data_IF_137576701498
#
_entry.id   IF_137576701498
#
_cell.length_a   1.000
_cell.length_b   1.000
_cell.length_c   1.000
_cell.angle_alpha   90.00
_cell.angle_beta   90.00
_cell.angle_gamma   90.00
#
_symmetry.space_group_name_H-M   'P 1'
#
loop_
_entity.id
_entity.type
_entity.pdbx_description
1 polymer ?
#
# COMPACT_ATOMS: atom_id res chain seq x y z
N UNK A 1 13.34 18.51 5.81
CA UNK A 1 12.69 17.41 5.16
C UNK A 1 12.22 17.33 4.14
N UNK A 2 12.14 16.05 3.39
CA UNK A 2 12.15 16.16 1.76
C UNK A 2 10.68 14.58 1.91
N UNK A 3 10.05 15.48 1.19
CA UNK A 3 9.30 14.32 0.39
C UNK A 3 9.18 13.47 -0.74
N UNK A 4 10.09 12.62 -1.50
CA UNK A 4 10.32 12.65 -2.94
C UNK A 4 9.06 11.61 -3.03
N UNK A 5 8.22 12.15 -4.02
CA UNK A 5 6.67 11.52 -4.64
C UNK A 5 5.77 12.34 -4.25
N UNK A 6 4.74 13.07 -4.83
CA UNK A 6 4.08 13.91 -4.44
C UNK A 6 2.82 13.15 -4.92
N UNK A 7 2.59 12.09 -5.01
CA UNK A 7 0.94 11.51 -4.96
C UNK A 7 -0.10 11.77 -3.40
N UNK A 8 -0.66 11.13 -3.51
CA UNK A 8 -1.78 10.90 -1.97
C UNK A 8 -1.16 10.04 -0.89
N UNK A 9 -0.02 9.29 -1.41
CA UNK A 9 0.81 9.13 -0.13
C UNK A 9 2.22 10.29 0.37
N UNK A 10 2.43 10.84 -0.75
CA UNK A 10 3.47 12.27 -0.60
C UNK A 10 2.58 13.33 0.67
N UNK A 11 1.26 13.94 0.19
CA UNK A 11 0.42 14.44 0.28
C UNK A 11 0.20 14.15 1.65
N UNK A 12 -0.08 12.98 2.02
CA UNK A 12 -0.50 12.41 3.05
C UNK A 12 0.57 12.37 4.47
N UNK A 13 2.28 12.21 3.84
CA UNK A 13 2.95 12.56 4.80
C UNK A 13 3.81 14.03 5.27
N UNK A 14 3.40 14.72 4.40
CA UNK A 14 3.28 16.08 4.50
C UNK A 14 2.42 16.32 5.72
N UNK A 15 1.31 16.28 5.56
CA UNK A 15 -0.11 16.12 6.47
C UNK A 15 0.59 15.61 7.94
N UNK A 16 1.30 14.61 8.02
CA UNK A 16 1.17 13.97 8.78
C UNK A 16 2.95 14.39 9.50
N UNK A 17 3.96 14.80 8.59
CA UNK A 17 4.87 15.32 9.63
C UNK A 17 5.13 16.92 9.38
N UNK A 18 4.39 17.49 8.81
CA UNK A 18 3.65 19.07 8.94
C UNK A 18 3.74 19.89 10.86
N UNK A 19 4.95 20.31 11.08
CA UNK A 19 5.04 21.13 12.25
C UNK A 19 5.70 22.42 12.25
N UNK A 20 5.29 23.27 12.89
CA UNK A 20 5.91 24.85 13.03
C UNK A 20 7.42 24.69 12.58
N UNK A 21 8.24 23.92 13.44
CA UNK A 21 9.90 24.09 13.73
C UNK A 21 10.04 23.12 11.91
N UNK A 22 9.01 22.61 11.47
CA UNK A 22 9.78 21.96 9.96
C UNK A 22 9.30 22.23 9.05
N UNK A 23 10.41 23.01 7.77
CA UNK A 23 10.12 23.04 6.78
C UNK A 23 10.38 21.46 5.96
N UNK A 24 9.07 21.39 5.47
CA UNK A 24 8.73 19.98 4.51
C UNK A 24 9.04 20.81 3.04
N UNK A 25 10.16 20.13 2.26
CA UNK A 25 10.26 20.48 0.72
C UNK A 25 9.89 19.18 0.01
N UNK A 26 9.03 19.60 -1.03
CA UNK A 26 8.33 18.56 -2.09
C UNK A 26 9.75 18.27 -3.26
N UNK A 27 9.89 16.90 -3.42
CA UNK A 27 10.81 16.31 -4.86
C UNK A 27 9.72 15.58 -5.17
N UNK A 28 9.52 16.04 -6.48
CA UNK A 28 8.12 15.20 -7.82
C UNK A 28 8.98 16.08 -8.97
N UNK A 29 10.38 15.71 -9.58
CA UNK A 29 10.52 16.01 -10.68
C UNK A 29 9.91 15.85 -12.12
N UNK A 30 8.80 15.07 -12.02
CA UNK A 30 7.61 14.61 -13.28
C UNK A 30 6.70 15.94 -13.16
N UNK A 31 6.18 16.68 -11.58
CA UNK A 31 5.56 17.31 -11.63
C UNK A 31 6.52 18.93 -11.33
N UNK A 32 7.48 18.99 -12.21
CA UNK A 32 8.57 20.46 -11.86
C UNK A 32 9.07 20.50 -10.57
N UNK A 33 9.06 19.64 -9.44
CA UNK A 33 9.10 20.04 -8.26
C UNK A 33 10.82 19.33 -7.84
N UNK A 34 11.68 20.41 -7.47
CA UNK A 34 13.07 20.03 -7.32
C UNK A 34 13.34 20.23 -5.86
N UNK A 35 14.32 19.57 -5.11
CA UNK A 35 14.93 19.30 -4.03
C UNK A 35 16.60 19.00 -4.09
N UNK A 36 17.27 19.74 -3.26
CA UNK A 36 18.41 18.88 -2.91
C UNK A 36 18.20 17.73 -1.88
N UNK A 37 18.40 16.72 -2.69
CA UNK A 37 18.86 15.38 -2.04
C UNK A 37 19.83 14.87 -1.21
N UNK A 38 20.92 15.48 -1.02
CA UNK A 38 21.96 15.65 -0.58
C UNK A 38 21.69 16.75 0.89
N UNK A 39 21.12 17.56 1.19
CA UNK A 39 21.16 18.90 2.20
C UNK A 39 19.76 18.75 2.90
N UNK A 40 19.73 17.47 3.68
CA UNK A 40 18.22 17.02 4.49
C UNK A 40 18.45 16.44 5.35
N UNK A 41 17.72 16.62 6.31
CA UNK A 41 17.43 16.33 7.55
C UNK A 41 16.96 14.76 7.94
N UNK A 42 16.21 14.28 6.99
CA UNK A 42 15.29 13.07 6.53
C UNK A 42 14.93 13.22 4.94
N UNK A 43 14.30 11.87 4.75
CA UNK A 43 13.76 11.82 3.30
C UNK A 43 12.71 10.80 3.54
N UNK A 44 11.43 10.97 3.00
CA UNK A 44 10.16 10.22 3.07
C UNK A 44 10.12 9.69 1.36
N UNK A 45 10.66 8.77 0.64
CA UNK A 45 10.25 7.85 -0.20
C UNK A 45 8.58 7.19 -0.80
N UNK A 46 8.04 8.47 -1.23
CA UNK A 46 6.36 7.92 -1.89
C UNK A 46 6.55 7.90 -3.32
N UNK A 47 7.11 7.55 -4.34
CA UNK A 47 7.31 7.51 -5.72
C UNK A 47 6.69 6.39 -5.74
N UNK A 48 6.05 6.23 -7.08
CA UNK A 48 5.13 5.70 -7.83
C UNK A 48 6.01 4.02 -8.20
N UNK A 49 5.74 3.13 -7.85
CA UNK A 49 6.47 1.48 -8.20
C UNK A 49 5.14 0.80 -9.18
N UNK A 50 4.81 1.02 -10.42
CA UNK A 50 4.11 0.45 -10.60
C UNK A 50 4.27 -1.35 -11.10
N UNK A 51 3.43 -1.51 -11.87
CA UNK A 51 3.61 -4.10 -11.87
C UNK A 51 4.51 -3.23 -13.45
N UNK A 52 5.78 -3.98 -13.77
CA UNK A 52 6.40 -4.49 -14.70
C UNK A 52 5.77 -5.28 -15.84
N UNK A 53 6.03 -5.50 -17.07
CA UNK A 53 5.39 -6.65 -17.66
C UNK A 53 5.28 -7.68 -17.08
N UNK A 54 6.41 -8.12 -16.89
CA UNK A 54 6.36 -9.16 -16.04
C UNK A 54 5.36 -9.88 -15.13
N UNK A 55 5.07 -8.60 -14.11
CA UNK A 55 4.01 -8.79 -13.21
C UNK A 55 4.73 -8.30 -11.70
N UNK A 56 6.08 -8.17 -11.79
CA UNK A 56 6.62 -7.46 -10.75
C UNK A 56 6.57 -6.01 -10.23
N UNK A 57 7.11 -5.46 -9.42
CA UNK A 57 7.01 -4.39 -8.61
C UNK A 57 8.41 -3.20 -9.29
N UNK A 58 7.91 -2.46 -9.94
CA UNK A 58 9.27 -1.34 -11.00
C UNK A 58 9.54 -0.85 -9.94
N UNK A 59 10.95 -1.25 -9.33
CA UNK A 59 11.59 -0.30 -7.84
C UNK A 59 12.49 0.52 -8.55
N UNK A 60 13.06 1.12 -9.57
CA UNK A 60 13.59 1.65 -10.28
C UNK A 60 13.19 3.39 -9.84
N UNK A 61 11.79 4.00 -10.18
CA UNK A 61 12.03 5.05 -9.41
C UNK A 61 12.76 5.16 -7.77
N UNK A 62 12.50 4.25 -7.01
CA UNK A 62 13.11 4.19 -5.74
C UNK A 62 14.29 3.93 -5.44
N UNK A 63 14.98 3.41 -6.25
CA UNK A 63 16.48 3.48 -5.92
C UNK A 63 17.03 4.58 -6.87
N UNK A 64 16.82 5.19 -7.86
CA UNK A 64 16.98 6.65 -8.35
C UNK A 64 16.88 7.31 -6.93
N UNK A 65 15.83 8.14 -6.07
CA UNK A 65 15.93 8.34 -5.05
C UNK A 65 16.91 8.27 -4.47
N UNK A 66 17.09 7.20 -3.85
CA UNK A 66 17.97 6.53 -2.60
C UNK A 66 19.52 6.63 -3.31
N UNK A 67 19.70 6.51 -4.44
CA UNK A 67 21.12 7.20 -5.19
C UNK A 67 21.84 8.25 -4.68
N UNK A 68 20.81 9.15 -4.62
CA UNK A 68 20.77 10.29 -4.90
C UNK A 68 20.66 11.19 -3.05
N UNK A 69 20.99 10.36 -2.37
CA UNK A 69 20.59 10.72 -1.06
C UNK A 69 22.17 10.06 -0.37
N UNK A 70 22.21 11.14 1.21
CA UNK A 70 23.53 10.71 1.84
C UNK A 70 23.07 9.88 2.45
N UNK A 71 24.12 8.64 2.90
CA UNK A 71 24.10 7.43 3.38
C UNK A 71 23.74 7.85 5.11
N UNK A 72 23.60 8.82 5.30
CA UNK A 72 23.59 9.21 6.56
C UNK A 72 21.96 9.69 7.47
N UNK A 73 21.52 10.05 6.10
CA UNK A 73 20.35 10.73 6.02
C UNK A 73 19.21 9.34 6.36
N UNK A 74 18.33 9.68 7.20
CA UNK A 74 17.25 8.66 7.46
C UNK A 74 16.23 8.80 6.53
N UNK A 75 16.13 7.51 5.75
CA UNK A 75 14.74 7.27 4.78
C UNK A 75 13.77 6.41 5.31
N UNK A 76 12.67 6.89 4.89
CA UNK A 76 11.70 6.09 5.32
C UNK A 76 11.15 6.23 4.07
N UNK A 77 11.15 4.56 3.18
CA UNK A 77 10.60 3.87 1.91
C UNK A 77 8.84 4.08 2.73
N UNK A 78 7.91 4.80 1.66
CA UNK A 78 6.67 4.43 1.82
C UNK A 78 6.07 3.67 0.26
N UNK A 79 6.87 4.05 -0.72
CA UNK A 79 6.66 3.16 -1.78
C UNK A 79 6.31 1.48 -1.28
N UNK A 80 5.36 0.75 -2.21
CA UNK A 80 6.00 -0.44 -2.25
C UNK A 80 7.12 -1.13 -3.18
N UNK A 81 7.41 -2.22 -2.47
CA UNK A 81 8.68 -2.65 -2.23
C UNK A 81 8.40 -4.01 -2.42
N UNK A 82 9.16 -4.89 -3.59
CA UNK A 82 9.16 -6.66 -2.67
C UNK A 82 10.28 -6.80 -2.13
N UNK A 83 10.33 -8.68 -1.62
CA UNK A 83 11.26 -8.97 -0.89
C UNK A 83 12.25 -8.73 -1.74
N UNK A 84 12.43 -9.11 -3.45
CA UNK A 84 13.58 -9.02 -4.06
C UNK A 84 14.35 -7.54 -4.30
N UNK A 85 13.06 -6.47 -4.48
CA UNK A 85 13.77 -4.92 -4.26
C UNK A 85 13.95 -4.89 -2.63
N UNK A 86 13.63 -5.15 -1.83
CA UNK A 86 14.56 -4.83 -0.56
C UNK A 86 15.76 -5.24 -0.71
N UNK A 87 16.28 -6.79 -1.06
CA UNK A 87 17.52 -7.38 -1.33
C UNK A 87 17.95 -6.54 -1.87
N UNK A 88 17.89 -6.19 -3.13
CA UNK A 88 18.42 -5.71 -3.73
C UNK A 88 18.92 -3.94 -3.48
N UNK A 89 17.62 -3.27 -2.67
CA UNK A 89 18.46 -1.88 -2.02
C UNK A 89 19.51 -1.93 -1.04
N UNK A 90 19.50 -3.32 -0.07
CA UNK A 90 20.70 -3.38 0.68
C UNK A 90 22.31 -3.76 0.20
N UNK A 91 21.78 -4.05 -0.93
CA UNK A 91 22.99 -4.27 -1.75
C UNK A 91 23.60 -3.68 -2.37
N UNK A 92 22.79 -2.34 -3.14
CA UNK A 92 22.96 -1.24 -4.04
C UNK A 92 23.90 -0.14 -2.55
N UNK A 93 22.78 -0.55 -1.67
CA UNK A 93 23.25 1.05 -0.38
C UNK A 93 23.33 0.08 0.40
N UNK A 94 24.34 -0.65 1.28
CA UNK A 94 24.57 -1.04 2.32
C UNK A 94 24.88 -0.48 3.25
N UNK A 95 25.11 1.33 3.47
CA UNK A 95 25.85 2.40 4.47
C UNK A 95 24.40 3.41 4.63
N UNK A 96 23.54 3.32 3.69
CA UNK A 96 22.21 3.85 3.76
C UNK A 96 21.28 3.52 5.13
N UNK A 97 20.73 4.44 6.23
CA UNK A 97 19.95 4.19 6.78
C UNK A 97 18.29 4.21 6.29
N UNK A 98 18.17 3.10 5.71
CA UNK A 98 16.61 2.49 5.15
C UNK A 98 15.75 1.78 6.74
N UNK A 99 14.76 2.78 6.70
CA UNK A 99 13.51 2.55 6.89
C UNK A 99 12.19 1.84 6.11
N UNK A 100 11.74 0.65 6.15
CA UNK A 100 10.77 0.54 5.71
C UNK A 100 9.37 0.30 6.29
N UNK A 101 8.16 1.19 5.93
CA UNK A 101 6.91 1.42 6.39
C UNK A 101 5.85 1.11 5.30
N UNK A 102 5.19 -0.31 5.22
CA UNK A 102 4.31 -0.12 4.86
C UNK A 102 2.63 1.04 4.49
N UNK A 103 2.19 1.29 3.41
CA UNK A 103 1.19 2.15 3.41
C UNK A 103 -0.26 1.60 3.45
N UNK A 104 -1.39 1.83 3.64
CA UNK A 104 -2.33 1.37 3.72
C UNK A 104 -3.28 2.54 3.47
N UNK A 105 -3.47 3.96 2.86
CA UNK A 105 -4.15 4.57 3.07
C UNK A 105 -4.48 4.50 1.55
N UNK A 106 -6.55 4.78 1.68
CA UNK A 106 -7.04 4.57 0.28
C UNK A 106 -6.85 5.44 -0.60
N UNK A 107 -6.66 5.72 -1.21
CA UNK A 107 -6.69 6.99 -2.49
C UNK A 107 -7.73 7.82 -2.55
N UNK A 108 -9.18 7.42 -2.24
CA UNK A 108 -9.53 8.93 -2.49
C UNK A 108 -10.41 9.19 -0.67
N UNK A 109 -9.73 8.71 -0.24
CA UNK A 109 -10.39 9.19 1.42
C UNK A 109 -8.67 9.17 2.18
N UNK A 110 -7.66 9.35 1.57
CA UNK A 110 -6.22 9.47 2.54
C UNK A 110 -6.06 10.95 3.61
N UNK A 111 -7.02 11.87 3.48
CA UNK A 111 -6.71 12.41 4.02
C UNK A 111 -7.60 12.84 5.56
N UNK A 112 -8.32 11.40 5.67
CA UNK A 112 -9.16 11.17 6.98
C UNK A 112 -8.38 9.79 7.23
N UNK A 113 -8.21 8.64 6.54
CA UNK A 113 -7.56 8.22 7.19
C UNK A 113 -5.78 8.26 8.08
N UNK A 114 -5.34 9.29 7.49
CA UNK A 114 -4.01 10.23 8.01
C UNK A 114 -4.92 10.86 9.74
N UNK A 115 -6.15 11.27 9.80
CA UNK A 115 -6.38 11.76 11.12
C UNK A 115 -6.87 10.67 11.66
N UNK A 116 -7.21 9.27 11.30
CA UNK A 116 -7.99 8.13 12.19
C UNK A 116 -6.33 7.26 11.98
N UNK A 117 -4.83 7.80 11.71
CA UNK A 117 -4.34 6.52 11.74
C UNK A 117 -3.77 6.11 13.18
N UNK A 118 -4.28 5.27 14.20
CA UNK A 118 -3.68 4.67 15.28
C UNK A 118 -2.73 3.54 15.70
N UNK A 119 -1.74 3.75 14.16
CA UNK A 119 -0.99 2.34 14.18
C UNK A 119 -0.04 2.27 13.12
N UNK A 120 1.54 2.08 13.29
CA UNK A 120 2.60 2.24 12.42
C UNK A 120 3.34 1.14 12.28
N UNK A 121 4.03 0.52 10.96
CA UNK A 121 4.56 -0.71 10.77
C UNK A 121 6.10 0.23 10.56
N UNK A 122 6.97 -0.12 11.10
CA UNK A 122 8.24 0.48 10.51
C UNK A 122 9.59 -1.07 10.72
N UNK A 123 10.40 -1.29 9.89
CA UNK A 123 11.41 -1.96 9.75
C UNK A 123 12.47 -1.50 8.81
N UNK A 124 13.58 -2.34 9.27
CA UNK A 124 15.00 -1.70 8.90
C UNK A 124 15.90 -0.60 10.20
N UNK A 125 16.02 0.65 9.72
CA UNK A 125 16.56 1.33 10.75
C UNK A 125 15.45 2.28 10.84
N UNK A 126 14.79 2.05 12.30
CA UNK A 126 13.40 2.76 12.59
C UNK A 126 13.84 3.61 13.65
N UNK A 127 14.85 3.52 14.20
CA UNK A 127 14.88 4.33 15.36
C UNK A 127 14.89 5.72 14.97
N UNK A 128 15.08 6.97 14.78
CA UNK A 128 14.27 7.83 13.91
C UNK A 128 13.47 8.14 13.52
N UNK A 129 12.95 6.84 12.84
CA UNK A 129 10.94 7.45 12.44
C UNK A 129 10.13 6.87 13.12
N UNK A 130 10.47 5.75 14.57
CA UNK A 130 9.64 5.49 15.85
C UNK A 130 9.45 7.23 16.40
N UNK A 131 10.68 7.61 16.76
CA UNK A 131 10.72 8.88 17.80
C UNK A 131 10.03 9.96 16.59
N UNK A 132 10.18 10.60 15.35
CA UNK A 132 9.22 11.07 14.72
C UNK A 132 7.93 10.55 14.57
N UNK A 133 7.29 9.30 14.72
CA UNK A 133 5.87 9.22 14.82
C UNK A 133 5.98 9.38 16.43
N UNK A 134 6.26 9.22 17.39
CA UNK A 134 5.83 8.90 18.61
C UNK A 134 5.66 10.73 18.95
N UNK A 135 6.80 11.69 18.43
CA UNK A 135 6.68 13.06 18.88
C UNK A 135 5.13 13.63 18.02
N UNK A 136 4.71 13.27 16.71
CA UNK A 136 3.47 13.61 16.21
C UNK A 136 2.01 13.06 16.57
N UNK A 137 2.65 12.07 17.31
CA UNK A 137 1.35 10.81 17.39
C UNK A 137 1.63 9.68 19.01
N UNK A 138 1.11 11.24 19.87
CA UNK A 138 2.15 10.21 21.06
C UNK A 138 1.29 9.27 21.54
N UNK A 139 0.21 8.67 21.14
CA UNK A 139 -0.81 7.47 21.31
C UNK A 139 -1.02 6.51 20.06
N UNK A 140 -0.05 6.81 18.98
CA UNK A 140 -0.12 5.70 17.98
C UNK A 140 0.82 4.27 18.63
N UNK A 141 0.31 3.56 18.10
CA UNK A 141 1.10 1.98 18.02
C UNK A 141 2.06 2.02 17.16
N UNK A 142 3.12 1.81 17.70
CA UNK A 142 4.48 1.29 16.37
C UNK A 142 4.65 0.12 16.49
N UNK A 143 4.44 -1.26 15.40
CA UNK A 143 5.12 -2.15 15.59
C UNK A 143 6.32 -2.14 14.55
N UNK A 144 7.44 -2.42 15.67
CA UNK A 144 8.72 -2.81 14.51
C UNK A 144 8.85 -4.58 14.54
N UNK A 145 9.02 -4.78 13.03
CA UNK A 145 9.24 -6.15 12.65
C UNK A 145 10.12 -5.83 11.51
N UNK A 146 10.81 -7.35 10.97
CA UNK A 146 11.35 -7.37 9.87
C UNK A 146 11.08 -6.60 8.46
N UNK A 147 11.95 -6.44 7.75
CA UNK A 147 12.08 -5.86 6.70
C UNK A 147 11.19 -6.74 5.65
N UNK A 148 11.04 -8.03 5.56
CA UNK A 148 10.62 -8.90 4.88
C UNK A 148 9.07 -9.19 5.23
N UNK A 149 8.93 -9.18 6.83
CA UNK A 149 7.49 -9.55 7.56
C UNK A 149 7.00 -8.40 7.35
N UNK A 150 7.16 -7.08 7.37
CA UNK A 150 6.53 -5.82 6.80
C UNK A 150 6.22 -5.85 5.34
N UNK A 151 7.14 -6.38 4.61
CA UNK A 151 6.84 -6.24 2.79
C UNK A 151 5.40 -7.63 2.79
N UNK A 152 5.53 -8.70 3.57
CA UNK A 152 4.11 -9.82 3.90
C UNK A 152 3.33 -8.98 4.14
N UNK A 153 2.80 -8.43 5.57
CA UNK A 153 1.89 -7.68 6.10
C UNK A 153 1.34 -6.81 4.90
N UNK A 154 1.61 -6.13 4.10
CA UNK A 154 1.49 -5.35 2.90
C UNK A 154 0.81 -6.05 1.73
N UNK A 155 1.68 -6.84 1.12
CA UNK A 155 0.91 -7.40 0.27
C UNK A 155 -0.72 -8.57 0.66
N UNK A 156 -0.80 -9.12 1.99
CA UNK A 156 -1.42 -10.52 2.43
C UNK A 156 -2.92 -9.57 3.08
N UNK A 157 -2.32 -7.84 3.37
CA UNK A 157 -3.42 -7.24 3.44
C UNK A 157 -4.74 -7.02 2.60
N UNK A 158 -3.95 -6.40 1.74
CA UNK A 158 -4.44 -6.19 0.27
C UNK A 158 -4.75 -7.28 -0.54
N UNK A 159 -4.34 -8.77 -0.46
CA UNK A 159 -4.81 -9.44 -0.93
C UNK A 159 -5.66 -10.19 -0.03
N UNK A 160 -5.83 -10.14 0.85
CA UNK A 160 -6.98 -10.53 1.52
C UNK A 160 -8.33 -9.59 1.47
N UNK A 161 -8.29 -8.28 1.43
CA UNK A 161 -9.41 -7.40 1.37
C UNK A 161 -9.92 -7.24 -0.13
N UNK A 162 -8.85 -7.76 -1.39
CA UNK A 162 -8.83 -8.40 -2.85
C UNK A 162 -10.23 -9.33 -2.76
N UNK A 163 -9.64 -10.27 -2.06
CA UNK A 163 -10.42 -11.69 -1.85
C UNK A 163 -11.81 -11.38 -0.99
N UNK A 164 -11.87 -10.48 -0.45
CA UNK A 164 -13.53 -9.99 0.36
C UNK A 164 -14.18 -9.50 -0.41
N UNK A 165 -13.87 -8.37 -1.82
CA UNK A 165 -14.63 -7.67 -2.38
C UNK A 165 -15.36 -9.03 -3.51
N UNK A 166 -14.08 -10.13 -4.16
CA UNK A 166 -14.88 -11.04 -4.76
C UNK A 166 -15.53 -11.88 -3.89
N UNK A 167 -15.95 -12.43 -2.47
CA UNK A 167 -16.48 -13.29 -1.97
C UNK A 167 -17.73 -12.39 -1.53
N UNK A 168 -17.72 -11.24 -1.65
CA UNK A 168 -19.33 -10.60 -1.45
C UNK A 168 -19.94 -10.48 -2.93
N UNK A 169 -19.00 -9.99 -4.02
CA UNK A 169 -19.39 -10.13 -5.43
C UNK A 169 -20.44 -11.40 -5.65
N UNK A 170 -19.86 -12.85 -5.44
CA UNK A 170 -20.33 -13.96 -5.15
C UNK A 170 -21.65 -14.26 -4.43
N UNK A 171 -21.67 -13.47 -3.03
CA UNK A 171 -22.50 -13.39 -2.47
C UNK A 171 -24.18 -13.11 -3.09
N UNK A 172 -23.66 -11.64 -3.87
CA UNK A 172 -24.71 -11.25 -4.52
C UNK A 172 -24.90 -11.59 -5.78
N UNK A 173 -24.16 -12.23 -6.63
CA UNK A 173 -24.76 -13.46 -7.84
C UNK A 173 -25.58 -14.31 -6.93
N UNK A 174 -25.00 -14.99 -5.70
CA UNK A 174 -26.02 -16.38 -5.78
C UNK A 174 -27.73 -15.55 -4.89
N UNK A 175 -27.42 -13.99 -4.53
CA UNK A 175 -28.21 -13.80 -3.85
C UNK A 175 -29.62 -13.19 -5.10
N UNK A 176 -28.84 -12.49 -6.12
CA UNK A 176 -29.07 -12.34 -7.49
C UNK A 176 -30.07 -13.56 -7.75
N UNK A 177 -29.42 -14.69 -8.07
CA UNK A 177 -30.36 -16.05 -8.45
C UNK A 177 -31.01 -16.91 -8.03
N UNK A 178 -31.25 -16.40 -6.51
CA UNK A 178 -32.42 -16.94 -6.07
C UNK A 178 -33.56 -15.84 -5.83
N UNK A 179 -33.36 -14.79 -5.91
CA UNK A 179 -34.41 -13.83 -5.81
C UNK A 179 -34.66 -13.01 -4.07
N UNK A 180 -33.26 -13.56 -4.07
CA UNK A 180 -32.95 -12.95 -2.16
C UNK A 180 -32.36 -11.57 -1.87
N UNK A 181 -32.95 -10.66 -1.41
CA UNK A 181 -32.50 -9.53 -1.25
C UNK A 181 -30.86 -9.42 -0.72
N UNK A 182 -30.25 -9.08 -1.53
CA UNK A 182 -28.74 -8.87 -1.35
C UNK A 182 -28.13 -7.70 0.19
N UNK A 183 -29.04 -7.11 0.14
CA UNK A 183 -28.86 -5.55 1.16
C UNK A 183 -29.19 -6.27 2.73
N UNK A 184 -30.27 -7.03 2.54
CA UNK A 184 -30.46 -7.75 4.17
C UNK A 184 -29.12 -8.49 4.32
N UNK A 185 -29.22 -9.93 3.38
CA UNK A 185 -27.81 -10.60 3.44
C UNK A 185 -26.70 -9.84 3.90
N UNK A 186 -26.27 -9.03 3.03
CA UNK A 186 -24.89 -7.83 3.48
C UNK A 186 -25.19 -7.07 4.75
N UNK A 187 -26.23 -6.81 5.69
CA UNK A 187 -26.20 -6.22 6.58
C UNK A 187 -25.92 -7.53 7.55
N UNK A 188 -26.94 -8.68 7.29
CA UNK A 188 -26.54 -9.49 8.54
C UNK A 188 -25.58 -10.10 8.59
N UNK A 189 -25.21 -10.03 7.63
CA UNK A 189 -23.68 -10.93 7.36
C UNK A 189 -21.95 -9.95 8.14
N UNK A 190 -22.16 -8.55 7.66
CA UNK A 190 -21.37 -7.91 8.15
C UNK A 190 -21.58 -7.34 9.36
N UNK A 191 -22.66 -7.68 9.97
CA UNK A 191 -23.00 -7.22 11.44
C UNK A 191 -22.01 -8.12 12.85
N UNK A 192 -21.77 -9.36 11.87
CA UNK A 192 -20.40 -9.75 13.07
C UNK A 192 -19.22 -9.21 12.62
N UNK A 193 -18.91 -8.48 14.00
CA UNK A 193 -17.57 -8.06 14.22
C UNK A 193 -16.30 -8.15 13.57
N UNK A 194 -16.29 -9.80 13.17
CA UNK A 194 -15.42 -10.53 12.62
C UNK A 194 -15.04 -10.39 11.47
N UNK A 195 -16.34 -9.98 10.43
CA UNK A 195 -16.14 -9.81 8.96
C UNK A 195 -16.27 -8.45 9.27
N UNK A 196 -17.05 -7.46 9.51
CA UNK A 196 -17.48 -6.11 9.27
C UNK A 196 -17.47 -5.61 8.04
N UNK A 197 -17.81 -5.09 7.91
CA UNK A 197 -18.21 -3.33 6.72
C UNK A 197 -17.56 -3.08 5.29
N UNK A 198 -16.23 -3.17 5.78
CA UNK A 198 -15.17 -2.78 5.66
C UNK A 198 -14.77 -3.98 3.91
N UNK A 199 -14.68 -3.35 2.71
CA UNK A 199 -14.54 -4.24 1.27
C UNK A 199 -15.56 -5.44 1.43
N UNK A 200 -16.96 -5.13 1.72
CA UNK A 200 -18.19 -6.13 1.41
C UNK A 200 -19.08 -5.19 0.42
N UNK A 201 -19.10 -4.20 0.04
CA UNK A 201 -19.74 -3.33 -1.08
C UNK A 201 -20.02 -3.83 -2.07
N UNK A 202 -21.20 -4.53 -2.73
CA UNK A 202 -21.10 -4.43 -4.22
C UNK A 202 -21.88 -3.46 -4.80
N UNK A 203 -21.76 -2.80 -5.82
CA UNK A 203 -22.38 -1.52 -6.26
C UNK A 203 -22.53 -1.63 -7.83
N UNK A 204 -23.50 -2.75 -8.01
CA UNK A 204 -23.92 -3.15 -9.76
C UNK A 204 -24.43 -1.90 -10.49
N UNK A 205 -24.97 -0.95 -9.84
CA UNK A 205 -26.02 0.10 -10.77
C UNK A 205 -24.60 1.09 -11.08
N UNK A 206 -23.39 1.41 -10.25
CA UNK A 206 -22.08 2.34 -10.57
C UNK A 206 -21.16 1.76 -11.83
N UNK A 207 -21.67 0.54 -12.48
CA UNK A 207 -21.09 -0.61 -13.60
C UNK A 207 -19.79 -0.94 -13.04
N UNK A 208 -19.49 -0.87 -11.61
CA UNK A 208 -17.86 -1.48 -11.14
C UNK A 208 -18.05 -2.24 -10.41
N UNK A 209 -18.66 -3.82 -10.55
CA UNK A 209 -18.41 -4.56 -9.37
C UNK A 209 -16.84 -5.32 -9.76
N UNK A 210 -16.44 -5.71 -8.43
CA UNK A 210 -15.11 -6.27 -8.00
C UNK A 210 -14.51 -5.34 -7.84
N UNK A 211 -12.71 -5.32 -7.75
CA UNK A 211 -12.06 -4.55 -7.13
C UNK A 211 -11.13 -4.02 -8.75
N UNK A 212 -10.50 -3.14 -8.22
CA UNK A 212 -10.18 -2.18 -9.42
C UNK A 212 -8.48 -0.99 -8.55
N UNK A 213 -8.20 0.03 -9.66
CA UNK A 213 -7.84 0.79 -9.31
C UNK A 213 -6.15 0.60 -9.32
N UNK A 214 -5.05 1.22 -8.12
CA UNK A 214 -3.78 1.30 -8.12
C UNK A 214 -2.87 0.25 -7.94
N UNK A 215 -4.02 -0.35 -6.58
CA UNK A 215 -3.11 -1.20 -5.50
C UNK A 215 -3.08 -2.73 -5.98
N UNK A 216 -4.83 -2.74 -5.75
CA UNK A 216 -5.08 -4.75 -5.51
C UNK A 216 -4.99 -5.44 -6.34
N UNK A 217 -4.91 -4.89 -8.25
CA UNK A 217 -4.30 -5.18 -9.20
C UNK A 217 -2.34 -5.56 -9.24
N UNK A 218 -2.33 -4.87 -8.60
CA UNK A 218 -0.91 -4.94 -8.72
C UNK A 218 0.03 -5.56 -8.21
N UNK A 219 -0.66 -5.86 -6.48
CA UNK A 219 -0.44 -6.35 -5.35
C UNK A 219 -0.46 -7.46 -5.25
N UNK A 220 -1.82 -8.15 -5.95
CA UNK A 220 -2.16 -9.41 -6.13
C UNK A 220 -1.17 -10.41 -6.63
N UNK A 221 -1.09 -9.29 -8.41
CA UNK A 221 -0.21 -9.91 -9.08
C UNK A 221 1.36 -9.86 -8.76
N UNK A 222 1.48 -9.11 -8.14
CA UNK A 222 3.15 -9.09 -7.21
C UNK A 222 2.99 -10.39 -6.45
N UNK A 223 2.63 -10.36 -5.30
CA UNK A 223 2.02 -11.29 -4.45
C UNK A 223 1.90 -13.13 -4.93
N UNK A 224 1.45 -13.26 -6.13
CA UNK A 224 0.84 -14.53 -6.83
C UNK A 224 2.39 -14.81 -7.54
N UNK A 225 2.87 -14.23 -7.95
CA UNK A 225 4.27 -14.51 -8.72
C UNK A 225 5.31 -14.38 -7.42
N UNK A 226 5.47 -13.43 -6.52
CA UNK A 226 6.85 -14.30 -5.40
C UNK A 226 6.00 -15.39 -4.75
N UNK A 227 4.73 -15.93 -4.91
CA UNK A 227 4.49 -17.28 -4.36
C UNK A 227 5.19 -18.43 -5.27
N UNK A 228 4.89 -17.97 -6.56
CA UNK A 228 5.65 -19.17 -7.67
C UNK A 228 6.53 -19.13 -7.44
N UNK A 229 7.48 -18.22 -7.45
CA UNK A 229 9.25 -18.66 -7.32
C UNK A 229 9.44 -19.14 -6.63
N UNK A 230 8.28 -19.86 -5.17
CA UNK A 230 9.07 -20.34 -4.41
C UNK A 230 8.07 -21.82 -4.25
N UNK A 231 7.60 -21.98 -5.71
CA UNK A 231 6.68 -23.10 -5.95
C UNK A 231 5.32 -23.17 -4.85
N UNK A 232 4.95 -22.00 -4.73
CA UNK A 232 3.74 -21.69 -3.25
C UNK A 232 2.48 -21.47 -4.14
N UNK A 233 1.32 -22.18 -4.29
CA UNK A 233 0.31 -22.37 -5.03
C UNK A 233 -0.93 -21.24 -3.84
N UNK A 234 -0.94 -19.88 -4.20
CA UNK A 234 -1.97 -19.18 -3.44
C UNK A 234 -3.44 -19.34 -4.01
N UNK A 235 -3.85 -20.87 -3.56
CA UNK A 235 -5.05 -21.17 -4.71
C UNK A 235 -6.60 -20.00 -4.50
N UNK A 236 -6.74 -19.15 -3.26
CA UNK A 236 -8.50 -18.90 -2.66
C UNK A 236 -7.35 -17.51 -3.31
N UNK A 237 -6.20 -17.11 -3.54
CA UNK A 237 -6.06 -15.82 -3.98
C UNK A 237 -6.39 -15.76 -5.40
N UNK A 238 -5.94 -16.63 -6.27
CA UNK A 238 -5.93 -16.90 -7.63
C UNK A 238 -7.52 -16.92 -8.13
N UNK A 239 -7.95 -17.86 -7.25
CA UNK A 239 -9.76 -17.85 -7.91
C UNK A 239 -10.08 -16.96 -7.28
N UNK A 240 -9.87 -15.62 -6.25
CA UNK A 240 -10.45 -14.32 -6.13
C UNK A 240 -10.15 -13.55 -7.28
N UNK A 241 -9.23 -13.75 -8.10
CA UNK A 241 -8.22 -12.51 -9.20
C UNK A 241 -9.12 -13.07 -10.42
N UNK A 242 -9.17 -14.62 -10.64
CA UNK A 242 -9.93 -14.83 -11.74
C UNK A 242 -11.57 -15.01 -11.84
N UNK A 243 -12.09 -14.83 -10.71
CA UNK A 243 -13.94 -14.16 -10.74
C UNK A 243 -13.48 -13.13 -10.58
N UNK A 244 -12.68 -11.98 -9.85
CA UNK A 244 -12.58 -10.44 -10.55
C UNK A 244 -12.09 -10.17 -11.68
N UNK A 245 -11.83 -10.77 -12.40
CA UNK A 245 -11.29 -10.35 -13.89
C UNK A 245 -12.52 -11.42 -14.96
N UNK A 246 -13.57 -12.29 -14.53
CA UNK A 246 -14.41 -12.97 -15.11
C UNK A 246 -15.70 -11.87 -14.69
N UNK A 247 -16.14 -11.07 -13.96
CA UNK A 247 -17.34 -10.07 -13.59
C UNK A 247 -16.82 -8.38 -13.83
N UNK A 248 -15.44 -8.10 -14.64
CA UNK A 248 -14.75 -7.12 -14.98
C UNK A 248 -15.03 -7.32 -16.16
N UNK A 249 -14.99 -8.62 -17.33
CA UNK A 249 -14.97 -8.71 -18.58
C UNK A 249 -15.91 -8.43 -19.05
N UNK A 250 -17.30 -8.80 -18.03
CA UNK A 250 -18.76 -8.81 -18.25
C UNK A 250 -19.06 -7.38 -19.10
N UNK A 251 -18.24 -6.58 -19.45
CA UNK A 251 -18.59 -5.08 -19.58
C UNK A 251 -18.21 -4.64 -20.41
N UNK A 252 -17.52 -5.57 -21.14
CA UNK A 252 -16.82 -5.03 -22.93
C UNK A 252 -17.47 -5.40 -23.99
N UNK A 253 -18.94 -5.96 -23.40
CA UNK A 253 -19.89 -5.95 -24.36
C UNK A 253 -21.08 -5.01 -24.32
#
# INVERSE_FOLDING_TARGET
MIIAGYGFVGKAHELLFKDRRREIVIYDPPKGMEADLQNTSAIVVCVSTPQSEDGTCDMSAVYDVVSKIKETTPVLIKSTISLQGWQELKTRFPQHRLCFSPEFLRAANFMNDVKELDSVILSGDTEYWRDQYAYNWPNIKIYIVDPEEAIAIKYFRNAFLATKVSFFNEIYDFCKAYGINFDQVHKGVTADNRIGESHSYVWPEEGTRGWGGFCFPKDTSALLKMAAEKNINLNTLQAAVDYNTEIRLDRKG
#
